data_IF_399907519575
#
_entry.id   IF_399907519575
#
_cell.length_a   1.000
_cell.length_b   1.000
_cell.length_c   1.000
_cell.angle_alpha   90.00
_cell.angle_beta   90.00
_cell.angle_gamma   90.00
#
_symmetry.space_group_name_H-M   'P 1'
#
loop_
_entity.id
_entity.type
_entity.pdbx_description
1 polymer ?
#
# COMPACT_ATOMS: atom_id res chain seq x y z
N UNK A 1 10.86 -24.23 15.17
CA UNK A 1 11.85 -24.81 13.93
C UNK A 1 11.44 -24.53 12.14
N UNK A 2 10.19 -25.36 11.95
CA UNK A 2 9.93 -25.50 10.67
C UNK A 2 8.96 -24.02 10.40
N UNK A 3 8.17 -23.77 11.16
CA UNK A 3 7.31 -22.42 10.57
C UNK A 3 8.27 -21.32 11.22
N UNK A 4 9.34 -21.39 12.24
CA UNK A 4 10.24 -20.12 11.78
C UNK A 4 11.52 -19.81 10.34
N UNK A 5 11.73 -21.04 9.62
CA UNK A 5 12.16 -21.39 8.56
C UNK A 5 11.11 -20.60 7.70
N UNK A 6 10.02 -21.11 7.86
CA UNK A 6 9.22 -20.37 6.87
C UNK A 6 9.05 -18.74 6.66
N UNK A 7 8.98 -19.01 7.91
CA UNK A 7 8.63 -16.80 8.29
C UNK A 7 10.27 -16.44 8.21
N UNK A 8 10.99 -17.22 8.15
CA UNK A 8 12.52 -16.01 7.51
C UNK A 8 12.46 -16.30 6.25
N UNK A 9 11.86 -17.12 5.25
CA UNK A 9 11.42 -17.14 3.88
C UNK A 9 11.08 -16.24 3.46
N UNK A 10 9.67 -16.41 4.12
CA UNK A 10 9.38 -15.15 3.39
C UNK A 10 9.70 -13.77 3.84
N UNK A 11 10.49 -13.45 5.28
CA UNK A 11 10.91 -12.29 5.34
C UNK A 11 12.55 -12.04 3.87
N UNK A 12 12.81 -12.78 4.09
CA UNK A 12 14.32 -12.71 3.07
C UNK A 12 13.36 -12.40 1.76
N UNK A 13 12.26 -12.98 0.69
CA UNK A 13 11.89 -12.61 -0.10
C UNK A 13 11.07 -11.73 -0.48
N UNK A 14 10.65 -10.78 0.77
CA UNK A 14 10.05 -9.73 0.75
C UNK A 14 10.98 -8.26 0.84
N UNK A 15 12.12 -9.17 1.80
CA UNK A 15 13.61 -8.07 1.81
C UNK A 15 14.18 -7.97 0.49
N UNK A 16 14.43 -8.85 -0.37
CA UNK A 16 15.24 -9.22 -1.38
C UNK A 16 14.86 -8.34 -2.49
N UNK A 17 13.76 -7.79 -2.64
CA UNK A 17 13.15 -6.78 -4.04
C UNK A 17 13.17 -5.67 -3.98
N UNK A 18 14.36 -5.20 -3.23
CA UNK A 18 14.88 -3.52 -2.93
C UNK A 18 14.15 -3.11 -4.61
N UNK A 19 13.48 -1.85 -4.76
CA UNK A 19 13.60 -1.41 -5.95
C UNK A 19 14.90 -0.97 -6.48
N UNK A 20 15.51 -1.61 -7.49
CA UNK A 20 16.64 -1.16 -7.50
C UNK A 20 16.86 0.21 -8.90
N UNK A 21 18.10 1.32 -8.89
CA UNK A 21 17.51 1.99 -10.01
C UNK A 21 18.73 1.38 -10.99
N UNK A 22 17.95 0.96 -12.17
CA UNK A 22 18.99 0.76 -13.13
C UNK A 22 19.85 1.66 -14.14
N UNK A 23 20.80 2.00 -14.35
CA UNK A 23 21.74 2.96 -14.84
C UNK A 23 21.30 2.31 -16.29
N UNK A 24 21.03 3.81 -17.12
CA UNK A 24 21.08 3.79 -18.51
C UNK A 24 22.50 4.73 -19.08
N UNK A 25 22.67 4.06 -20.10
CA UNK A 25 24.02 5.24 -20.65
C UNK A 25 24.00 6.74 -21.06
N UNK A 26 24.74 7.08 -20.97
CA UNK A 26 24.37 8.60 -21.08
C UNK A 26 24.99 9.54 -20.14
N UNK A 27 25.40 10.76 -20.48
CA UNK A 27 25.44 11.89 -19.85
C UNK A 27 24.76 13.13 -20.41
N UNK A 28 23.63 13.21 -19.26
CA UNK A 28 22.72 14.43 -19.31
C UNK A 28 22.46 15.31 -18.13
N UNK A 29 22.29 16.20 -18.42
CA UNK A 29 22.04 17.62 -16.95
C UNK A 29 20.46 17.29 -16.91
N UNK A 30 19.73 16.90 -18.07
CA UNK A 30 18.23 16.56 -17.42
C UNK A 30 17.52 15.89 -18.43
N UNK A 31 16.70 15.07 -17.94
CA UNK A 31 15.51 13.78 -18.98
C UNK A 31 14.22 14.35 -18.79
N UNK A 32 13.42 14.01 -19.32
CA UNK A 32 12.04 14.57 -19.82
C UNK A 32 11.01 13.50 -20.12
N UNK A 33 9.79 12.72 -19.58
CA UNK A 33 9.57 11.78 -20.12
C UNK A 33 8.26 11.93 -21.14
N UNK A 34 8.46 11.13 -22.00
CA UNK A 34 6.55 11.90 -22.53
C UNK A 34 5.31 10.33 -22.20
N UNK A 35 4.32 10.15 -22.48
CA UNK A 35 3.40 9.33 -22.94
C UNK A 35 3.23 9.02 -24.31
N UNK A 36 3.74 9.88 -25.28
CA UNK A 36 4.16 9.33 -26.44
C UNK A 36 4.95 7.81 -26.61
N UNK A 37 5.47 7.73 -25.10
CA UNK A 37 6.66 6.67 -25.39
C UNK A 37 8.41 7.56 -25.72
N UNK A 38 8.17 8.32 -25.40
CA UNK A 38 9.93 9.25 -25.70
C UNK A 38 10.29 9.60 -24.57
N UNK A 39 11.75 9.60 -24.45
CA UNK A 39 12.60 10.17 -23.65
C UNK A 39 13.74 11.17 -23.96
N UNK A 40 13.49 12.56 -23.98
CA UNK A 40 14.00 13.77 -24.13
C UNK A 40 15.17 13.74 -23.22
N UNK A 41 16.32 13.97 -23.69
CA UNK A 41 17.34 14.93 -23.14
C UNK A 41 17.87 16.03 -23.36
N UNK A 42 18.32 16.92 -21.96
CA UNK A 42 19.37 17.96 -22.70
C UNK A 42 20.45 17.61 -21.84
N UNK A 43 21.98 17.78 -22.41
CA UNK A 43 23.34 17.39 -21.81
C UNK A 43 24.49 18.39 -22.85
N UNK A 44 25.33 18.66 -22.31
CA UNK A 44 26.88 19.34 -22.92
C UNK A 44 26.08 20.27 -23.93
N UNK A 45 24.75 21.04 -24.01
CA UNK A 45 24.48 21.89 -24.93
C UNK A 45 23.67 21.44 -26.37
N UNK A 46 23.59 20.10 -25.69
CA UNK A 46 23.01 19.15 -26.66
C UNK A 46 21.52 18.80 -26.38
N UNK A 47 20.68 18.39 -27.58
CA UNK A 47 19.12 17.89 -27.36
C UNK A 47 19.50 16.54 -27.60
N UNK A 48 18.89 15.31 -26.96
CA UNK A 48 18.95 14.16 -27.33
C UNK A 48 17.80 13.52 -27.02
N UNK A 49 17.01 12.57 -28.01
CA UNK A 49 15.78 11.62 -27.79
C UNK A 49 16.04 10.11 -27.77
N UNK A 50 15.23 9.15 -26.90
CA UNK A 50 15.52 8.42 -26.99
C UNK A 50 14.44 7.13 -26.83
N UNK A 51 14.05 6.28 -27.64
CA UNK A 51 12.81 5.54 -27.31
C UNK A 51 12.51 4.35 -26.64
N UNK A 52 11.20 4.59 -25.56
CA UNK A 52 10.68 4.51 -24.87
C UNK A 52 10.82 2.62 -25.29
N UNK A 53 11.00 1.44 -24.61
CA UNK A 53 12.02 1.57 -22.98
C UNK A 53 13.59 2.05 -23.50
N UNK A 54 13.92 3.03 -23.18
CA UNK A 54 14.99 3.78 -23.30
C UNK A 54 16.24 2.84 -22.74
N UNK A 55 17.55 2.12 -23.51
CA UNK A 55 18.61 1.44 -22.70
C UNK A 55 19.68 2.48 -22.89
N UNK A 56 20.03 3.46 -23.41
CA UNK A 56 21.24 4.47 -23.81
C UNK A 56 21.05 4.45 -25.21
N UNK A 57 20.01 4.52 -26.31
CA UNK A 57 20.32 4.48 -27.74
C UNK A 57 20.03 5.83 -27.51
N UNK A 58 20.54 7.16 -27.59
CA UNK A 58 20.25 8.56 -27.52
C UNK A 58 20.66 8.71 -29.33
N UNK A 59 19.75 9.82 -29.86
CA UNK A 59 20.05 10.40 -30.97
C UNK A 59 19.89 11.69 -30.87
N UNK A 60 20.81 12.13 -31.38
CA UNK A 60 21.00 14.14 -31.26
C UNK A 60 19.78 14.13 -32.13
N UNK A 61 19.15 15.44 -31.55
CA UNK A 61 18.47 15.89 -32.50
C UNK A 61 18.87 16.97 -32.58
N UNK A 62 19.07 17.90 -33.90
CA UNK A 62 19.23 18.82 -34.40
C UNK A 62 18.30 20.05 -34.09
N UNK A 63 18.56 21.37 -33.53
CA UNK A 63 17.97 22.22 -33.16
C UNK A 63 18.04 23.67 -33.94
N UNK A 64 16.33 24.08 -34.07
CA UNK A 64 15.94 25.34 -35.01
C UNK A 64 16.90 26.49 -34.66
N UNK A 65 17.42 26.79 -33.45
CA UNK A 65 18.22 27.57 -32.50
C UNK A 65 19.10 27.43 -32.36
N UNK A 66 20.26 28.33 -32.39
CA UNK A 66 21.94 28.21 -31.97
C UNK A 66 21.98 29.06 -30.51
N UNK A 67 20.87 29.48 -29.62
CA UNK A 67 21.62 30.08 -29.03
C UNK A 67 21.38 29.47 -27.40
N UNK A 68 21.70 29.74 -26.14
CA UNK A 68 21.91 28.72 -25.21
C UNK A 68 20.86 27.96 -25.02
N UNK A 69 21.08 26.57 -25.19
CA UNK A 69 19.91 26.07 -24.35
C UNK A 69 19.31 25.87 -22.43
N UNK A 70 18.53 25.90 -22.11
CA UNK A 70 17.99 26.53 -20.87
C UNK A 70 17.44 25.18 -19.79
N UNK A 71 16.79 24.41 -20.66
CA UNK A 71 15.70 23.57 -20.00
C UNK A 71 15.03 23.05 -21.01
N UNK A 72 14.55 21.79 -20.43
CA UNK A 72 13.76 20.74 -21.10
C UNK A 72 11.99 20.64 -20.59
N UNK A 73 11.40 20.56 -21.14
CA UNK A 73 9.96 19.62 -20.21
C UNK A 73 9.41 19.08 -21.33
N UNK A 74 8.48 17.79 -21.30
CA UNK A 74 7.98 17.08 -21.96
C UNK A 74 6.04 17.39 -21.26
N UNK A 75 5.18 16.96 -22.13
CA UNK A 75 3.84 16.36 -21.70
C UNK A 75 3.69 15.72 -22.07
N UNK A 76 2.33 14.65 -22.71
CA UNK A 76 1.88 13.51 -23.00
C UNK A 76 2.11 13.85 -24.56
N UNK A 77 2.07 14.60 -25.33
CA UNK A 77 2.41 14.77 -26.62
C UNK A 77 3.33 15.68 -27.38
N UNK A 78 3.77 16.45 -26.61
CA UNK A 78 4.76 17.34 -26.98
C UNK A 78 6.32 17.70 -26.54
N UNK A 79 7.28 18.23 -26.75
CA UNK A 79 8.41 18.29 -26.18
C UNK A 79 8.64 20.11 -26.40
N UNK A 80 8.89 20.38 -24.92
CA UNK A 80 9.55 22.16 -25.08
C UNK A 80 10.91 22.27 -24.54
N UNK A 81 11.41 22.54 -25.32
CA UNK A 81 12.53 22.94 -25.18
C UNK A 81 12.71 24.91 -25.27
N UNK A 82 13.33 25.15 -24.09
CA UNK A 82 13.90 26.43 -23.51
C UNK A 82 15.77 26.88 -24.11
N UNK A 83 15.35 27.81 -24.46
CA UNK A 83 16.41 28.66 -24.67
C UNK A 83 16.64 30.04 -24.28
N UNK A 84 18.17 30.43 -24.72
CA UNK A 84 17.90 32.12 -24.19
C UNK A 84 16.92 33.08 -23.78
N UNK A 85 15.93 32.71 -25.68
CA UNK A 85 15.23 33.71 -25.90
C UNK A 85 14.29 33.39 -26.72
N UNK A 86 14.36 32.05 -27.18
CA UNK A 86 13.27 31.43 -27.93
C UNK A 86 12.45 30.06 -26.93
N UNK A 87 11.38 29.99 -27.22
CA UNK A 87 10.81 28.23 -26.78
C UNK A 87 10.67 27.55 -28.23
N UNK A 88 11.05 26.60 -28.14
CA UNK A 88 11.06 25.35 -29.64
C UNK A 88 9.78 24.63 -28.67
N UNK A 89 9.18 23.87 -29.68
CA UNK A 89 8.29 22.76 -29.49
C UNK A 89 7.95 22.11 -30.88
N UNK A 90 7.54 20.89 -30.34
CA UNK A 90 7.25 20.12 -31.80
C UNK A 90 6.58 18.93 -30.72
N UNK A 91 6.02 18.02 -31.40
CA UNK A 91 5.60 16.71 -31.49
C UNK A 91 7.03 15.64 -30.47
N UNK A 92 6.31 14.85 -29.47
CA UNK A 92 7.56 14.25 -28.57
C UNK A 92 7.96 13.03 -29.56
N UNK A 93 7.48 13.00 -30.36
CA UNK A 93 7.41 11.43 -31.02
C UNK A 93 8.29 11.75 -32.28
N UNK A 94 9.07 13.00 -31.92
CA UNK A 94 9.68 13.40 -33.60
C UNK A 94 9.51 13.41 -34.53
N UNK A 95 8.41 13.49 -34.95
CA UNK A 95 7.94 13.16 -35.89
C UNK A 95 7.86 14.53 -37.36
N UNK A 96 7.45 15.70 -36.56
CA UNK A 96 7.08 17.05 -36.61
C UNK A 96 8.06 17.87 -37.16
N UNK A 97 7.99 19.27 -37.51
CA UNK A 97 9.06 20.58 -37.78
C UNK A 97 8.43 20.85 -36.28
N UNK A 98 9.70 22.06 -36.14
CA UNK A 98 10.30 22.69 -34.99
C UNK A 98 8.94 23.85 -35.20
N UNK A 99 8.34 24.36 -34.33
CA UNK A 99 7.36 25.48 -33.83
C UNK A 99 8.57 26.23 -33.05
N UNK A 100 9.18 27.85 -33.17
CA UNK A 100 9.75 28.20 -32.61
C UNK A 100 8.92 29.80 -32.14
N UNK A 101 8.61 29.80 -30.95
CA UNK A 101 7.91 30.98 -30.28
C UNK A 101 9.39 32.05 -29.51
N UNK A 102 8.60 32.90 -29.44
CA UNK A 102 9.59 34.20 -28.19
C UNK A 102 9.67 33.95 -26.95
N UNK A 103 9.92 33.84 -26.23
CA UNK A 103 9.99 34.29 -24.88
C UNK A 103 10.82 35.33 -24.14
N UNK A 104 9.81 35.76 -23.13
CA UNK A 104 10.44 36.73 -21.56
C UNK A 104 11.82 36.39 -21.39
N UNK A 105 12.21 37.58 -21.39
CA UNK A 105 13.83 37.37 -20.97
C UNK A 105 14.03 37.07 -19.65
N UNK A 106 15.25 36.02 -19.19
CA UNK A 106 15.89 35.03 -17.75
C UNK A 106 14.50 34.23 -17.44
N UNK A 107 13.27 33.81 -18.27
CA UNK A 107 13.16 32.65 -18.08
C UNK A 107 13.85 31.26 -17.99
N UNK A 108 14.29 30.78 -16.86
CA UNK A 108 15.37 29.64 -16.76
C UNK A 108 15.24 28.26 -17.10
N UNK A 109 13.55 28.65 -16.53
CA UNK A 109 12.98 26.97 -16.23
C UNK A 109 11.70 26.64 -16.85
N UNK A 110 11.72 25.50 -17.27
CA UNK A 110 9.82 25.77 -17.47
C UNK A 110 9.29 24.48 -17.04
N UNK A 111 7.90 24.04 -17.40
CA UNK A 111 7.16 23.33 -16.75
C UNK A 111 6.31 23.39 -17.87
N UNK A 112 4.60 22.52 -17.75
CA UNK A 112 4.20 21.78 -18.18
C UNK A 112 2.47 21.44 -17.44
N UNK A 113 1.79 21.87 -17.81
CA UNK A 113 0.41 21.35 -16.85
C UNK A 113 -0.61 20.90 -17.83
N UNK A 114 -1.56 20.56 -18.12
CA UNK A 114 -2.40 20.51 -18.95
C UNK A 114 -2.75 21.21 -20.14
N UNK A 115 -3.26 22.95 -19.59
CA UNK A 115 -3.81 23.66 -19.71
C UNK A 115 -2.61 24.95 -20.60
N UNK A 116 -1.10 25.06 -19.79
CA UNK A 116 -0.26 25.69 -20.08
C UNK A 116 1.28 25.34 -19.64
N UNK A 117 2.55 25.89 -20.22
CA UNK A 117 3.91 25.88 -20.52
C UNK A 117 4.00 26.97 -19.47
N UNK A 118 4.14 26.82 -18.38
CA UNK A 118 4.92 27.63 -16.95
C UNK A 118 6.46 28.12 -17.19
N UNK A 119 6.58 28.88 -17.33
CA UNK A 119 7.98 29.62 -17.51
C UNK A 119 8.14 31.06 -15.79
N UNK A 120 9.50 30.72 -15.09
CA UNK A 120 9.74 31.64 -14.17
C UNK A 120 10.96 32.32 -14.36
N UNK A 121 11.00 33.73 -14.57
CA UNK A 121 12.22 34.37 -14.49
C UNK A 121 12.33 35.19 -12.78
N UNK A 122 13.43 34.66 -12.61
CA UNK A 122 13.26 35.13 -10.72
C UNK A 122 12.24 34.63 -10.04
N UNK A 123 11.55 35.80 -9.43
CA UNK A 123 10.01 35.64 -8.79
C UNK A 123 8.96 36.11 -9.76
N UNK A 124 9.10 36.15 -10.90
CA UNK A 124 7.92 37.20 -11.88
C UNK A 124 7.43 35.14 -12.88
N UNK A 125 6.80 35.03 -12.83
CA UNK A 125 5.90 33.30 -13.51
C UNK A 125 5.11 34.23 -14.32
N UNK A 126 5.00 33.48 -15.75
CA UNK A 126 4.62 33.49 -17.05
C UNK A 126 3.76 32.20 -17.66
N UNK A 127 2.84 32.33 -18.10
CA UNK A 127 2.14 30.58 -18.47
C UNK A 127 1.60 31.16 -20.26
N UNK A 128 1.89 30.24 -20.83
CA UNK A 128 1.80 30.19 -22.06
C UNK A 128 0.58 29.10 -22.28
N UNK A 129 -0.29 29.51 -23.11
CA UNK A 129 -1.56 28.96 -23.23
C UNK A 129 -0.91 27.83 -24.19
N UNK A 130 -1.33 26.37 -23.94
CA UNK A 130 -0.72 25.56 -24.99
C UNK A 130 -2.33 25.16 -25.99
N UNK A 131 -1.21 24.99 -27.55
CA UNK A 131 -0.05 24.10 -27.46
C UNK A 131 1.17 25.13 -27.06
N UNK A 132 0.82 26.33 -27.68
CA UNK A 132 1.58 27.25 -26.90
C UNK A 132 2.13 28.42 -28.28
N UNK A 133 1.63 27.64 -29.38
CA UNK A 133 2.26 28.23 -30.61
C UNK A 133 2.59 30.34 -31.03
N UNK A 134 1.22 30.41 -30.49
CA UNK A 134 1.17 32.13 -30.36
C UNK A 134 2.21 32.99 -30.00
N UNK A 135 3.35 31.95 -28.84
CA UNK A 135 4.02 32.71 -28.24
C UNK A 135 3.49 33.92 -27.14
N UNK A 136 2.12 33.78 -27.03
CA UNK A 136 1.38 34.72 -25.99
C UNK A 136 1.74 35.17 -24.70
N UNK A 137 2.78 35.29 -23.96
CA UNK A 137 3.43 34.61 -22.72
C UNK A 137 2.06 36.04 -21.86
N UNK A 138 1.61 35.23 -21.12
CA UNK A 138 0.73 36.42 -19.87
C UNK A 138 1.40 36.09 -18.47
N UNK A 139 2.07 37.21 -17.97
CA UNK A 139 2.34 37.61 -16.53
C UNK A 139 1.59 37.24 -16.13
N UNK A 140 1.89 36.56 -14.26
CA UNK A 140 1.05 36.00 -13.69
C UNK A 140 1.90 36.48 -12.49
N UNK A 141 1.03 37.25 -11.43
CA UNK A 141 1.31 37.87 -10.31
C UNK A 141 1.53 36.55 -9.19
N UNK A 142 2.15 36.26 -8.27
CA UNK A 142 2.76 35.56 -7.10
C UNK A 142 3.26 36.44 -6.03
N UNK A 143 2.43 36.79 -4.82
CA UNK A 143 2.85 37.17 -3.55
C UNK A 143 3.25 36.60 -2.51
N UNK A 144 3.60 35.17 -3.40
CA UNK A 144 4.34 34.45 -2.16
C UNK A 144 5.79 34.38 -2.42
N UNK A 145 6.06 34.54 -4.33
CA UNK A 145 7.24 34.16 -4.91
C UNK A 145 7.87 32.97 -4.48
N UNK A 146 6.83 31.82 -4.89
CA UNK A 146 7.23 30.44 -4.97
C UNK A 146 7.86 30.19 -5.96
N UNK A 147 9.17 29.67 -5.52
CA UNK A 147 9.74 28.60 -6.79
C UNK A 147 9.25 27.29 -7.51
N UNK A 148 9.21 27.46 -8.20
CA UNK A 148 8.04 26.55 -9.18
C UNK A 148 8.94 25.57 -9.44
N UNK A 149 9.03 23.80 -8.84
CA UNK A 149 9.75 23.07 -9.64
C UNK A 149 9.55 21.61 -10.21
N UNK A 150 8.30 21.58 -10.32
CA UNK A 150 7.82 20.84 -10.76
C UNK A 150 6.07 21.20 -11.30
N UNK A 151 5.19 20.08 -12.35
CA UNK A 151 4.01 20.27 -12.09
C UNK A 151 3.29 18.55 -12.45
N UNK A 152 2.26 18.75 -12.38
CA UNK A 152 1.11 17.81 -13.14
C UNK A 152 0.18 18.29 -13.81
N UNK A 153 -0.59 17.20 -14.35
CA UNK A 153 -2.02 17.59 -15.17
C UNK A 153 -2.64 19.19 -14.53
N UNK A 154 -2.80 18.83 -13.28
CA UNK A 154 -3.88 19.88 -12.54
C UNK A 154 -3.29 20.75 -11.54
N UNK A 155 -1.85 20.65 -11.24
CA UNK A 155 -1.22 21.18 -10.12
C UNK A 155 0.03 22.22 -10.47
N UNK A 156 0.45 22.86 -10.11
CA UNK A 156 1.99 23.50 -9.48
C UNK A 156 2.42 23.33 -8.35
N UNK A 157 3.26 22.64 -8.83
CA UNK A 157 4.24 22.12 -7.10
C UNK A 157 5.56 22.79 -7.06
N UNK A 158 5.97 23.83 -5.85
CA UNK A 158 6.94 24.51 -5.29
C UNK A 158 7.59 24.77 -4.33
N UNK A 159 8.50 25.32 -4.01
CA UNK A 159 8.89 25.95 -2.56
C UNK A 159 8.84 27.09 -2.11
N UNK A 160 8.32 27.64 -1.15
CA UNK A 160 9.01 28.78 -0.71
C UNK A 160 10.08 29.00 -0.16
N UNK A 161 10.24 30.30 0.47
CA UNK A 161 11.47 31.25 0.82
C UNK A 161 12.31 30.23 1.94
N UNK A 162 11.36 29.53 2.45
CA UNK A 162 11.64 28.77 3.73
C UNK A 162 12.17 27.19 3.77
N UNK A 163 11.82 27.03 2.47
CA UNK A 163 11.79 25.83 2.09
C UNK A 163 10.39 24.62 2.33
N UNK A 164 9.29 25.58 2.29
CA UNK A 164 7.84 25.00 2.70
C UNK A 164 7.36 24.31 1.24
N UNK A 165 6.94 22.88 1.09
CA UNK A 165 6.40 22.68 0.18
C UNK A 165 5.23 23.17 0.02
N UNK A 166 4.51 23.42 -1.17
CA UNK A 166 3.72 24.30 -2.04
C UNK A 166 3.36 23.70 -2.82
N UNK A 167 1.53 24.04 -3.03
CA UNK A 167 0.94 23.63 -4.41
C UNK A 167 0.41 24.79 -4.55
N UNK A 168 -0.35 24.92 -6.12
CA UNK A 168 -1.55 25.28 -6.37
C UNK A 168 -2.03 24.48 -7.74
N UNK A 169 -3.26 25.52 -7.32
CA UNK A 169 -4.28 24.75 -9.02
C UNK A 169 -3.29 25.65 -10.47
N UNK A 170 -3.51 24.66 -11.80
CA UNK A 170 -2.47 24.58 -12.99
C UNK A 170 -2.53 26.25 -13.14
N UNK A 171 -3.52 27.09 -13.06
CA UNK A 171 -3.86 28.46 -13.07
C UNK A 171 -3.73 29.24 -12.63
N UNK A 172 -3.30 28.92 -11.05
CA UNK A 172 -2.61 29.99 -10.29
C UNK A 172 -4.17 30.44 -9.57
N UNK A 173 -5.06 30.44 -9.83
CA UNK A 173 -6.36 30.87 -9.64
C UNK A 173 -7.07 30.76 -7.29
N UNK A 174 -6.12 29.68 -7.11
CA UNK A 174 -6.09 29.49 -5.84
C UNK A 174 -4.85 30.14 -5.17
N UNK A 175 -5.14 30.62 -4.27
CA UNK A 175 -3.72 30.43 -3.39
C UNK A 175 -2.79 29.57 -3.04
N UNK A 176 -1.34 29.51 -3.27
CA UNK A 176 -0.63 29.03 -2.78
C UNK A 176 -0.89 28.02 -1.37
N UNK A 177 -1.09 26.65 -1.07
CA UNK A 177 -1.35 26.06 -0.21
C UNK A 177 -0.30 25.27 0.68
N UNK A 178 0.34 24.82 1.80
CA UNK A 178 1.25 24.02 1.92
C UNK A 178 0.81 22.52 1.77
N UNK A 179 1.83 22.22 1.41
CA UNK A 179 1.67 20.57 1.75
C UNK A 179 2.04 19.82 3.21
N UNK A 180 0.79 19.72 3.60
CA UNK A 180 1.48 19.29 5.01
C UNK A 180 2.19 17.06 5.01
N UNK A 181 2.02 16.53 4.29
CA UNK A 181 2.69 15.72 4.37
C UNK A 181 4.34 15.96 4.16
N UNK A 182 4.49 16.97 4.00
CA UNK A 182 6.08 17.43 3.38
C UNK A 182 6.66 17.81 4.73
N UNK A 183 7.10 17.19 5.80
CA UNK A 183 8.16 17.49 6.98
C UNK A 183 9.41 18.43 7.06
N UNK A 184 9.30 19.79 7.11
CA UNK A 184 11.00 20.28 7.27
C UNK A 184 11.26 20.90 5.85
N UNK A 185 12.28 20.77 5.39
CA UNK A 185 12.59 22.07 4.59
C UNK A 185 13.44 20.91 2.84
N UNK A 186 12.30 21.54 2.37
CA UNK A 186 13.08 21.21 0.70
C UNK A 186 13.52 21.56 -0.26
N UNK A 187 14.30 21.71 -1.07
CA UNK A 187 15.08 22.41 -1.99
C UNK A 187 14.17 21.92 -3.30
N UNK A 188 13.34 20.95 -3.41
CA UNK A 188 12.65 20.39 -5.04
C UNK A 188 11.42 19.68 -4.32
N UNK A 189 10.05 20.57 -5.00
CA UNK A 189 9.24 18.95 -5.02
C UNK A 189 8.58 18.58 -6.34
N UNK A 190 8.07 17.51 -6.20
CA UNK A 190 8.16 16.74 -7.51
C UNK A 190 6.62 16.09 -7.53
N UNK A 191 5.97 16.39 -8.25
CA UNK A 191 4.62 16.56 -8.30
C UNK A 191 3.71 15.50 -9.43
N UNK A 192 4.85 15.26 -10.28
CA UNK A 192 4.58 14.88 -11.99
C UNK A 192 3.29 13.85 -11.76
N UNK A 193 3.75 12.69 -10.66
CA UNK A 193 2.56 11.54 -10.38
C UNK A 193 1.66 12.09 -9.31
N UNK A 194 1.28 12.89 -9.09
CA UNK A 194 0.47 13.21 -7.59
C UNK A 194 -0.48 12.88 -7.27
N UNK A 195 -1.37 11.34 -8.48
CA UNK A 195 -2.22 10.75 -8.40
C UNK A 195 -1.79 9.20 -7.76
N UNK A 196 -0.36 9.21 -7.79
CA UNK A 196 0.26 7.37 -7.18
C UNK A 196 1.54 8.19 -6.04
N UNK A 197 2.13 9.45 -5.61
CA UNK A 197 2.77 9.93 -4.90
C UNK A 197 3.25 11.02 -5.16
N UNK A 198 3.47 12.32 -4.33
CA UNK A 198 4.74 12.95 -4.23
C UNK A 198 6.16 13.18 -3.77
N UNK A 199 6.88 13.55 -4.45
CA UNK A 199 7.98 13.43 -4.48
C UNK A 199 9.10 14.53 -4.01
N UNK A 200 10.07 14.95 -3.21
CA UNK A 200 10.66 16.05 -3.07
C UNK A 200 12.44 15.24 -2.62
N UNK A 201 13.21 16.63 -2.85
CA UNK A 201 14.46 16.66 -2.47
C UNK A 201 14.65 17.57 -1.12
N UNK A 202 14.96 16.93 -0.09
CA UNK A 202 15.22 17.32 0.81
C UNK A 202 16.44 18.59 0.95
N UNK A 203 16.89 19.58 1.76
CA UNK A 203 17.62 20.32 2.16
C UNK A 203 19.63 19.55 2.23
N UNK A 204 19.19 18.56 2.41
CA UNK A 204 20.57 17.52 2.24
C UNK A 204 20.39 16.50 1.15
N UNK A 205 19.73 16.82 0.06
CA UNK A 205 20.03 16.19 -1.11
C UNK A 205 19.21 14.74 -1.13
N UNK A 206 18.67 14.49 0.02
CA UNK A 206 17.76 13.28 0.15
C UNK A 206 16.93 13.46 -0.66
N UNK A 207 16.37 12.39 -1.38
CA UNK A 207 14.65 12.12 -2.16
C UNK A 207 14.07 11.28 -1.09
N UNK A 208 12.72 12.09 -0.40
CA UNK A 208 11.97 11.11 -0.27
C UNK A 208 10.48 11.43 -1.33
N UNK A 209 9.85 10.08 -0.52
CA UNK A 209 8.36 9.87 -1.35
C UNK A 209 7.01 9.87 -0.10
N UNK A 210 6.45 10.80 -0.25
CA UNK A 210 5.32 11.12 0.37
C UNK A 210 4.09 10.60 -0.22
N UNK A 211 3.31 9.65 0.30
CA UNK A 211 1.99 9.11 0.54
C UNK A 211 0.89 9.55 1.65
N UNK A 212 -0.30 9.69 1.86
CA UNK A 212 -1.07 9.46 2.57
C UNK A 212 -0.14 9.91 3.87
N UNK A 213 -0.33 10.73 3.57
CA UNK A 213 0.71 11.64 5.17
C UNK A 213 1.79 11.46 5.81
N UNK A 214 2.29 10.20 4.99
CA UNK A 214 4.00 9.77 5.09
C UNK A 214 4.70 10.11 4.50
N UNK A 215 6.08 10.49 5.02
CA UNK A 215 7.15 10.63 3.83
C UNK A 215 8.40 9.87 4.46
N UNK A 216 8.92 8.64 3.28
CA UNK A 216 9.91 7.59 3.29
C UNK A 216 11.17 8.47 2.56
N UNK A 217 12.30 7.95 3.15
CA UNK A 217 14.03 7.99 2.35
C UNK A 217 13.52 7.64 0.94
N UNK A 218 13.68 7.45 -0.05
CA UNK A 218 14.11 6.90 -1.46
C UNK A 218 15.47 6.39 -1.13
N UNK A 219 16.20 5.38 -1.33
CA UNK A 219 17.29 4.76 -1.34
C UNK A 219 17.80 5.40 -3.00
N UNK A 220 18.40 6.45 -3.15
CA UNK A 220 19.45 7.07 -4.43
C UNK A 220 20.55 6.14 -4.65
N UNK A 221 20.91 4.60 -3.85
CA UNK A 221 22.27 4.46 -4.17
C UNK A 221 23.89 4.74 -4.01
N UNK A 222 23.69 5.99 -2.67
CA UNK A 222 24.32 7.04 -2.91
C UNK A 222 24.54 8.28 -4.07
N UNK A 223 24.05 8.27 -5.27
CA UNK A 223 23.65 8.72 -6.21
C UNK A 223 23.24 10.45 -5.75
N UNK A 224 23.58 11.93 -5.93
CA UNK A 224 23.03 12.87 -5.82
C UNK A 224 22.20 13.46 -7.02
N UNK A 225 21.10 13.60 -6.69
CA UNK A 225 20.10 13.48 -7.62
C UNK A 225 19.97 15.21 -8.18
N UNK A 226 20.20 15.29 -9.51
CA UNK A 226 20.52 16.61 -10.13
C UNK A 226 18.41 17.28 -10.69
N UNK A 227 18.16 16.03 -11.46
CA UNK A 227 16.96 16.40 -12.16
C UNK A 227 15.72 15.17 -11.44
N UNK A 228 14.94 14.74 -11.38
CA UNK A 228 13.63 13.62 -11.41
C UNK A 228 12.25 14.34 -12.19
N UNK A 229 11.98 13.16 -13.19
CA UNK A 229 11.13 13.39 -13.61
C UNK A 229 10.49 12.34 -13.87
N UNK A 230 9.01 12.39 -13.98
CA UNK A 230 8.03 10.80 -13.55
C UNK A 230 7.28 10.96 -15.03
N UNK A 231 7.66 9.81 -15.76
CA UNK A 231 5.85 9.93 -16.52
C UNK A 231 4.80 8.77 -15.93
N UNK A 232 3.71 9.89 -16.06
CA UNK A 232 2.65 9.30 -14.75
C UNK A 232 1.93 8.22 -15.52
N UNK A 233 1.76 7.80 -16.66
CA UNK A 233 1.29 6.67 -17.32
C UNK A 233 1.76 5.19 -17.17
N UNK A 234 2.74 5.38 -17.84
CA UNK A 234 3.99 3.93 -17.02
C UNK A 234 4.35 4.07 -15.85
N UNK A 235 4.62 5.12 -14.94
CA UNK A 235 4.69 5.30 -13.52
C UNK A 235 6.30 4.98 -13.57
N UNK A 236 6.76 5.56 -14.55
CA UNK A 236 8.54 5.30 -14.60
C UNK A 236 8.86 6.42 -14.19
N UNK A 237 10.08 6.38 -13.17
CA UNK A 237 10.92 7.49 -12.32
C UNK A 237 11.89 7.84 -13.38
N UNK A 238 12.64 8.88 -13.63
CA UNK A 238 13.74 8.60 -14.06
C UNK A 238 15.11 9.95 -13.19
N UNK A 239 15.85 9.32 -13.21
CA UNK A 239 16.92 10.22 -12.33
C UNK A 239 18.05 10.99 -13.07
N UNK A 240 18.29 12.73 -13.34
CA UNK A 240 19.87 12.54 -13.64
C UNK A 240 20.59 12.61 -12.09
N UNK A 241 22.17 12.86 -12.05
CA UNK A 241 23.05 13.12 -10.97
C UNK A 241 24.04 13.78 -11.41
N UNK A 242 24.70 14.69 -10.43
CA UNK A 242 25.58 15.31 -9.93
C UNK A 242 27.08 14.69 -10.90
N UNK A 243 27.20 12.80 -10.19
CA UNK A 243 27.95 12.13 -10.70
C UNK A 243 27.82 11.26 -11.56
N UNK A 244 28.43 10.61 -12.38
CA UNK A 244 28.46 9.48 -13.47
C UNK A 244 28.82 8.24 -12.28
N UNK A 245 27.91 7.24 -12.35
CA UNK A 245 28.46 5.69 -12.28
C UNK A 245 28.72 5.29 -13.74
N UNK A 246 29.36 3.51 -13.48
CA UNK A 246 30.06 3.23 -14.38
C UNK A 246 29.18 2.99 -15.91
N UNK A 247 28.04 3.46 -16.33
CA UNK A 247 27.46 3.68 -17.57
C UNK A 247 27.27 5.23 -17.53
N UNK A 248 26.92 6.20 -16.97
CA UNK A 248 26.38 7.22 -17.03
C UNK A 248 26.02 7.42 -15.79
N UNK A 249 25.16 9.08 -15.87
CA UNK A 249 24.66 9.53 -14.90
C UNK A 249 23.22 9.82 -14.86
N UNK A 250 22.31 8.75 -15.85
CA UNK A 250 21.00 8.38 -15.75
C UNK A 250 20.44 7.29 -15.24
N UNK A 251 19.92 7.22 -14.36
CA UNK A 251 19.07 6.09 -14.09
C UNK A 251 17.38 6.49 -14.01
N UNK A 252 17.03 5.00 -13.63
CA UNK A 252 15.31 4.81 -13.63
C UNK A 252 14.49 3.86 -13.04
N UNK A 253 13.57 3.98 -12.43
CA UNK A 253 13.14 2.78 -11.81
C UNK A 253 11.87 3.46 -11.74
N UNK A 254 11.17 1.93 -11.89
CA UNK A 254 9.42 1.56 -11.65
C UNK A 254 8.78 2.60 -10.25
N UNK A 255 7.88 2.96 -10.06
CA UNK A 255 6.88 3.61 -9.28
C UNK A 255 6.78 2.65 -8.23
N UNK A 256 6.34 1.73 -9.15
CA UNK A 256 4.85 0.34 -8.19
C UNK A 256 5.92 -0.71 -8.49
N UNK A 257 6.41 -1.05 -7.02
CA UNK A 257 6.85 -2.60 -7.61
C UNK A 257 5.85 -3.55 -8.02
N UNK A 258 6.54 -4.26 -8.92
CA UNK A 258 5.10 -5.09 -9.81
C UNK A 258 5.45 -6.33 -8.53
N UNK A 259 4.18 -6.39 -7.50
CA UNK A 259 4.46 -7.50 -6.29
C UNK A 259 4.27 -8.85 -6.69
N UNK A 260 3.27 -9.32 -8.02
CA UNK A 260 3.20 -10.32 -8.53
C UNK A 260 3.85 -11.42 -8.38
N UNK A 261 5.25 -11.64 -9.03
CA UNK A 261 6.35 -12.03 -8.46
C UNK A 261 6.38 -12.08 -7.35
N UNK A 262 6.55 -11.50 -6.09
CA UNK A 262 6.82 -11.76 -4.71
C UNK A 262 5.30 -12.53 -4.41
N UNK A 263 4.28 -12.42 -4.89
CA UNK A 263 2.89 -13.05 -4.32
C UNK A 263 3.13 -14.36 -4.87
N UNK A 264 3.81 -14.59 -6.30
CA UNK A 264 3.90 -16.42 -6.87
C UNK A 264 4.80 -16.50 -5.85
N UNK A 265 5.95 -16.37 -5.20
CA UNK A 265 6.93 -16.69 -4.12
C UNK A 265 6.39 -16.53 -3.08
N UNK A 266 5.46 -16.43 -2.59
CA UNK A 266 5.10 -16.01 -0.41
C UNK A 266 4.09 -16.59 -0.69
N UNK A 267 3.36 -16.50 -1.75
CA UNK A 267 1.75 -17.03 -1.24
C UNK A 267 2.15 -18.72 -1.08
N UNK A 268 2.94 -19.69 -1.73
CA UNK A 268 2.84 -21.01 -1.47
C UNK A 268 4.08 -21.23 -0.13
N UNK A 269 4.73 -20.19 0.27
CA UNK A 269 5.17 -20.22 1.44
C UNK A 269 4.13 -19.97 2.53
N UNK A 270 3.51 -18.91 2.71
CA UNK A 270 2.58 -18.81 3.45
C UNK A 270 1.55 -20.10 3.60
N UNK A 271 1.04 -20.28 2.59
CA UNK A 271 0.41 -21.62 2.85
C UNK A 271 0.66 -22.68 3.58
N UNK A 272 1.94 -22.98 3.56
CA UNK A 272 2.72 -23.83 4.12
C UNK A 272 2.73 -23.41 5.69
N UNK A 273 3.26 -22.13 5.90
CA UNK A 273 3.23 -21.87 7.52
C UNK A 273 2.17 -22.11 8.04
N UNK A 274 0.66 -21.85 7.40
CA UNK A 274 -0.62 -21.66 8.18
C UNK A 274 -1.21 -22.95 8.17
N UNK A 275 -0.08 -24.38 7.48
CA UNK A 275 -0.55 -25.82 7.41
C UNK A 275 0.51 -26.48 8.99
N UNK A 276 1.26 -25.43 8.65
CA UNK A 276 2.26 -26.29 10.30
C UNK A 276 1.49 -25.42 11.56
N UNK A 277 0.98 -24.03 11.55
CA UNK A 277 0.31 -23.39 12.16
C UNK A 277 -1.16 -24.72 13.15
N UNK A 278 -2.07 -25.04 11.76
CA UNK A 278 -3.10 -25.31 11.95
C UNK A 278 -2.93 -26.94 12.20
N UNK A 279 -1.60 -27.84 12.12
CA UNK A 279 -1.49 -29.09 12.04
C UNK A 279 -1.08 -29.06 13.99
N UNK A 280 -0.25 -27.58 14.36
CA UNK A 280 -0.27 -27.15 15.59
C UNK A 280 -1.08 -27.22 16.75
N UNK A 281 -1.95 -26.70 16.66
CA UNK A 281 -3.20 -26.46 17.08
C UNK A 281 -3.92 -27.50 17.27
N UNK A 282 -4.05 -28.48 16.48
CA UNK A 282 -5.03 -29.79 16.28
C UNK A 282 -3.94 -30.52 17.39
N UNK A 283 -2.73 -30.59 17.44
CA UNK A 283 -1.89 -31.10 18.35
C UNK A 283 -2.40 -30.66 19.93
N UNK A 284 -1.82 -29.72 19.70
CA UNK A 284 -2.54 -28.47 21.23
C UNK A 284 -3.85 -29.46 21.62
N UNK A 285 -4.53 -29.09 20.96
CA UNK A 285 -5.60 -29.50 21.11
C UNK A 285 -6.15 -30.99 21.87
N UNK A 286 -5.80 -31.69 20.99
CA UNK A 286 -5.22 -33.11 21.19
C UNK A 286 -4.65 -33.64 22.62
N UNK A 287 -3.84 -32.84 22.73
CA UNK A 287 -2.24 -33.10 23.95
C UNK A 287 -3.19 -32.42 25.01
N UNK A 288 -4.30 -31.15 24.79
CA UNK A 288 -4.67 -30.93 26.34
C UNK A 288 -5.71 -31.16 26.60
N UNK A 289 -6.11 -31.66 28.05
CA UNK A 289 -7.16 -32.22 28.81
C UNK A 289 -8.50 -31.68 28.46
N UNK A 290 -8.50 -30.46 28.43
CA UNK A 290 -9.70 -29.41 28.44
C UNK A 290 -10.29 -29.45 26.56
N UNK A 291 -9.53 -29.86 25.34
CA UNK A 291 -10.33 -30.16 23.99
C UNK A 291 -10.84 -31.41 23.90
N UNK A 292 -9.97 -32.71 24.84
CA UNK A 292 -10.31 -33.92 25.22
C UNK A 292 -11.72 -34.23 25.68
N UNK A 293 -11.97 -33.35 27.12
CA UNK A 293 -13.32 -33.33 27.99
C UNK A 293 -14.59 -32.70 26.93
N UNK A 294 -14.21 -31.33 26.11
CA UNK A 294 -15.08 -30.71 25.64
C UNK A 294 -15.36 -31.57 24.22
N UNK A 295 -14.97 -32.59 23.96
CA UNK A 295 -15.36 -33.64 22.71
C UNK A 295 -16.30 -34.54 23.15
N UNK A 296 -15.58 -34.74 24.09
CA UNK A 296 -16.51 -35.71 25.43
C UNK A 296 -17.70 -35.04 26.11
N UNK A 297 -18.09 -34.46 26.28
CA UNK A 297 -19.18 -33.40 26.77
C UNK A 297 -20.12 -33.14 25.54
N UNK A 298 -19.64 -32.23 24.28
CA UNK A 298 -20.34 -32.60 23.31
C UNK A 298 -20.81 -34.04 22.36
N UNK A 299 -20.44 -35.04 22.72
CA UNK A 299 -21.30 -35.87 22.57
C UNK A 299 -22.05 -36.47 23.69
N UNK A 300 -21.78 -36.60 25.08
CA UNK A 300 -22.79 -36.44 25.84
C UNK A 300 -24.11 -36.11 25.67
N UNK A 301 -23.70 -34.41 25.70
CA UNK A 301 -24.85 -33.43 25.17
C UNK A 301 -25.93 -33.87 23.60
N UNK A 302 -25.19 -34.17 22.86
CA UNK A 302 -25.56 -34.81 21.58
C UNK A 302 -26.56 -36.34 22.09
N UNK A 303 -26.15 -37.36 22.92
CA UNK A 303 -26.71 -38.66 23.35
C UNK A 303 -27.58 -38.14 24.22
N UNK A 304 -27.99 -37.27 25.25
CA UNK A 304 -29.03 -36.27 25.74
C UNK A 304 -30.05 -35.86 25.33
N UNK A 305 -29.54 -35.45 24.52
CA UNK A 305 -30.50 -34.38 23.38
C UNK A 305 -31.30 -35.59 22.53
N UNK A 306 -30.91 -36.34 22.19
CA UNK A 306 -31.61 -37.63 21.18
C UNK A 306 -32.00 -38.70 22.44
N UNK A 307 -31.22 -38.99 23.63
CA UNK A 307 -32.40 -39.38 24.48
C UNK A 307 -33.71 -39.06 24.61
N UNK A 308 -33.53 -37.27 25.00
CA UNK A 308 -34.78 -36.79 25.76
C UNK A 308 -35.79 -35.61 24.81
N UNK A 309 -34.92 -36.00 23.24
CA UNK A 309 -35.88 -35.45 22.09
C UNK A 309 -35.79 -33.70 22.45
N UNK A 310 -35.08 -33.55 23.20
CA UNK A 310 -34.67 -31.79 23.55
C UNK A 310 -34.54 -30.81 22.27
N UNK A 311 -35.80 -30.20 22.17
CA UNK A 311 -35.24 -29.32 21.11
C UNK A 311 -34.05 -27.86 21.27
N UNK A 312 -33.33 -27.62 20.67
CA UNK A 312 -32.70 -26.50 21.03
C UNK A 312 -33.33 -25.47 20.79
N UNK A 313 -33.52 -24.32 22.25
CA UNK A 313 -34.00 -23.23 22.25
C UNK A 313 -33.52 -21.88 21.43
N UNK A 314 -34.38 -21.54 20.58
CA UNK A 314 -34.09 -20.54 19.40
C UNK A 314 -33.88 -19.15 20.20
N UNK A 315 -32.77 -18.76 20.03
CA UNK A 315 -32.79 -16.93 19.96
C UNK A 315 -31.32 -16.85 19.61
N UNK A 316 -31.66 -16.18 18.04
CA UNK A 316 -31.23 -14.64 17.33
C UNK A 316 -29.51 -15.16 17.11
N UNK A 317 -29.47 -15.54 16.17
CA UNK A 317 -28.63 -15.10 14.70
C UNK A 317 -28.98 -13.70 14.54
N UNK A 318 -27.58 -12.71 14.41
CA UNK A 318 -27.65 -11.17 14.46
C UNK A 318 -27.50 -10.35 15.35
N UNK A 319 -26.44 -10.59 16.31
CA UNK A 319 -25.88 -9.27 16.72
C UNK A 319 -24.68 -9.26 18.22
N UNK A 320 -23.68 -9.43 17.93
CA UNK A 320 -22.81 -9.35 18.82
C UNK A 320 -21.30 -10.08 17.76
N UNK A 321 -20.79 -9.19 17.37
CA UNK A 321 -19.41 -9.46 16.89
C UNK A 321 -18.34 -9.53 17.19
N UNK A 322 -17.82 -11.45 17.19
CA UNK A 322 -16.34 -11.54 16.68
C UNK A 322 -15.07 -11.34 18.01
N UNK A 323 -15.19 -10.75 18.98
CA UNK A 323 -14.10 -10.48 20.15
C UNK A 323 -14.31 -10.70 21.35
N UNK A 324 -15.59 -10.43 21.79
CA UNK A 324 -16.28 -10.68 23.00
C UNK A 324 -16.72 -12.44 23.41
N UNK A 325 -16.61 -12.99 22.15
CA UNK A 325 -17.22 -14.49 22.38
C UNK A 325 -16.52 -15.55 23.25
N UNK A 326 -15.24 -15.58 23.06
CA UNK A 326 -14.63 -16.49 23.92
C UNK A 326 -14.54 -16.59 25.36
N UNK A 327 -14.65 -15.45 26.06
CA UNK A 327 -14.89 -15.31 27.29
C UNK A 327 -16.55 -15.66 28.06
N UNK A 328 -17.34 -14.95 26.93
CA UNK A 328 -18.41 -15.03 27.69
C UNK A 328 -18.70 -16.50 27.71
N UNK A 329 -18.71 -17.33 26.94
CA UNK A 329 -18.82 -19.00 26.07
C UNK A 329 -18.19 -19.35 27.63
N UNK A 330 -17.23 -19.69 27.77
CA UNK A 330 -16.40 -19.98 29.27
C UNK A 330 -17.38 -19.93 30.38
N UNK A 331 -17.97 -18.59 30.29
CA UNK A 331 -18.51 -18.08 31.74
C UNK A 331 -19.88 -18.99 31.91
N UNK A 332 -20.64 -19.18 30.79
CA UNK A 332 -21.91 -19.80 30.24
C UNK A 332 -21.96 -21.38 30.62
N UNK A 333 -20.67 -21.56 29.69
CA UNK A 333 -20.33 -23.32 30.02
C UNK A 333 -20.41 -23.75 31.25
N UNK A 334 -19.62 -22.42 32.06
CA UNK A 334 -19.38 -22.91 33.41
C UNK A 334 -20.74 -22.64 34.58
N UNK A 335 -21.38 -21.71 34.19
CA UNK A 335 -22.54 -21.63 34.80
C UNK A 335 -24.18 -22.99 34.68
N UNK A 336 -23.65 -23.50 33.40
CA UNK A 336 -24.67 -24.23 32.86
C UNK A 336 -23.97 -25.75 34.01
N UNK A 337 -22.74 -25.40 33.76
CA UNK A 337 -22.21 -26.97 34.62
C UNK A 337 -22.38 -27.01 35.78
N UNK A 338 -22.48 -25.80 36.51
CA UNK A 338 -22.75 -25.12 37.85
C UNK A 338 -24.18 -25.79 38.43
N UNK A 339 -25.41 -25.74 37.11
CA UNK A 339 -26.59 -25.76 37.42
C UNK A 339 -26.72 -27.31 37.14
N UNK A 340 -26.18 -27.67 36.35
CA UNK A 340 -26.73 -29.42 36.25
C UNK A 340 -25.37 -30.14 36.82
N UNK A 341 -24.57 -29.93 37.42
CA UNK A 341 -23.61 -30.44 38.40
C UNK A 341 -24.55 -31.19 39.20
N UNK A 342 -25.54 -30.97 40.40
CA UNK A 342 -26.78 -31.32 41.58
C UNK A 342 -27.12 -32.37 40.91
N UNK A 343 -28.19 -31.74 39.54
CA UNK A 343 -28.63 -32.66 39.08
C UNK A 343 -28.17 -34.26 38.63
N UNK A 344 -26.99 -33.97 37.90
CA UNK A 344 -25.46 -35.64 37.78
C UNK A 344 -25.70 -36.34 38.79
N UNK A 345 -25.14 -35.43 39.85
CA UNK A 345 -25.21 -35.94 41.44
C UNK A 345 -26.36 -36.95 41.39
N UNK A 346 -27.45 -36.28 42.19
CA UNK A 346 -28.96 -36.89 42.50
C UNK A 346 -29.30 -37.89 41.55
N UNK A 347 -29.00 -37.78 40.13
CA UNK A 347 -29.27 -38.79 39.26
C UNK A 347 -28.32 -40.32 39.38
N UNK A 348 -27.06 -39.81 39.89
CA UNK A 348 -25.30 -41.04 39.91
C UNK A 348 -26.59 -41.76 41.62
N UNK A 349 -26.50 -40.71 42.86
CA UNK A 349 -27.43 -41.24 43.44
C UNK A 349 -28.07 -42.71 43.19
N UNK A 350 -29.56 -42.51 42.92
CA UNK A 350 -30.53 -42.95 42.18
C UNK A 350 -30.41 -43.86 41.24
N UNK A 351 -29.06 -43.92 40.58
CA UNK A 351 -28.55 -45.16 39.69
C UNK A 351 -27.82 -46.26 40.93
N UNK A 352 -26.92 -45.64 41.35
CA UNK A 352 -26.36 -46.55 42.72
C UNK A 352 -27.13 -47.49 43.57
N UNK A 353 -28.29 -46.17 43.84
CA UNK A 353 -29.31 -47.57 44.81
C UNK A 353 -29.89 -47.94 44.31
N UNK A 354 -30.15 -48.34 42.83
CA UNK A 354 -30.88 -48.81 41.71
C UNK A 354 -29.62 -50.71 41.80
N UNK A 355 -28.69 -50.39 41.81
CA UNK A 355 -27.95 -51.20 41.91
C UNK A 355 -27.71 -52.13 43.04
N UNK A 356 -28.17 -50.92 43.72
CA UNK A 356 -28.02 -52.09 45.29
C UNK A 356 -29.05 -52.72 45.72
N UNK A 357 -30.34 -52.70 45.57
CA UNK A 357 -31.55 -52.75 45.00
C UNK A 357 -31.41 -54.26 44.03
N UNK A 358 -30.94 -54.22 42.78
CA UNK A 358 -30.17 -55.50 42.05
C UNK A 358 -29.13 -56.44 42.76
N UNK A 359 -28.11 -55.75 43.75
CA UNK A 359 -27.49 -56.42 44.60
C UNK A 359 -28.18 -57.38 45.21
N UNK A 360 -28.68 -57.54 46.27
CA UNK A 360 -30.07 -57.73 46.96
C UNK A 360 -31.14 -59.13 46.49
N UNK A 361 -31.20 -58.94 44.83
CA UNK A 361 -31.54 -59.84 44.05
C UNK A 361 -31.86 -61.10 44.14
N UNK A 362 -30.83 -61.90 45.07
CA UNK A 362 -30.84 -63.38 45.21
C UNK A 362 -32.27 -63.22 46.53
N UNK A 363 -32.23 -62.50 47.31
CA UNK A 363 -33.36 -62.13 48.64
C UNK A 363 -35.30 -62.09 47.98
N UNK A 364 -35.12 -61.03 46.78
CA UNK A 364 -36.01 -60.30 46.33
C UNK A 364 -36.62 -60.77 44.89
N UNK A 365 -36.00 -61.91 44.12
CA UNK A 365 -36.35 -62.88 43.36
C UNK A 365 -36.78 -62.10 42.04
N UNK A 366 -37.66 -62.36 41.51
CA UNK A 366 -38.74 -61.50 40.29
C UNK A 366 -39.25 -59.95 40.51
N UNK A 367 -39.69 -59.75 42.05
CA UNK A 367 -39.73 -58.80 42.61
C UNK A 367 -39.36 -57.41 42.26
N UNK A 368 -37.91 -57.68 42.28
CA UNK A 368 -36.15 -56.85 41.93
C UNK A 368 -36.47 -55.67 40.84
N UNK A 369 -37.08 -56.47 39.61
CA UNK A 369 -37.40 -55.62 38.80
C UNK A 369 -38.62 -54.44 38.42
N UNK A 370 -39.21 -54.99 39.73
CA UNK A 370 -40.77 -53.65 39.95
C UNK A 370 -40.17 -52.57 40.82
N UNK A 371 -39.14 -52.79 42.05
CA UNK A 371 -38.56 -52.58 42.93
C UNK A 371 -37.80 -51.56 42.25
N UNK A 372 -36.46 -51.99 41.67
CA UNK A 372 -35.53 -50.81 40.62
C UNK A 372 -36.69 -50.36 40.22
N UNK A 373 -37.99 -49.92 39.21
CA UNK A 373 -38.23 -49.41 38.56
C UNK A 373 -38.91 -48.20 39.36
N UNK A 374 -39.58 -48.70 40.79
CA UNK A 374 -40.31 -47.93 41.09
C UNK A 374 -39.06 -46.76 42.43
N UNK A 375 -37.88 -46.90 42.26
CA UNK A 375 -36.94 -46.54 42.60
C UNK A 375 -36.12 -45.21 41.78
N UNK A 376 -36.28 -45.94 40.88
CA UNK A 376 -35.83 -45.02 39.54
C UNK A 376 -37.16 -43.93 39.23
N UNK A 377 -38.16 -44.25 39.40
CA UNK A 377 -39.12 -43.48 39.30
C UNK A 377 -39.81 -42.53 40.15
N UNK A 378 -39.38 -42.76 41.36
CA UNK A 378 -39.84 -42.37 42.96
C UNK A 378 -38.65 -41.27 42.95
N UNK A 379 -37.13 -42.09 42.75
CA UNK A 379 -36.23 -41.14 42.90
C UNK A 379 -35.97 -39.86 42.29
N UNK A 380 -36.43 -39.82 40.77
CA UNK A 380 -36.21 -38.85 39.89
C UNK A 380 -37.26 -37.90 39.79
N UNK A 381 -38.51 -38.44 40.54
CA UNK A 381 -39.91 -37.75 40.72
C UNK A 381 -39.41 -36.90 41.99
N UNK A 382 -39.00 -37.30 42.84
CA UNK A 382 -38.29 -36.50 44.49
C UNK A 382 -37.46 -35.89 44.26
N UNK A 383 -36.62 -35.76 43.11
CA UNK A 383 -35.37 -35.10 43.29
C UNK A 383 -35.75 -33.83 42.04
N UNK A 384 -36.69 -34.16 41.31
CA UNK A 384 -37.66 -33.20 40.39
C UNK A 384 -38.29 -32.42 40.75
N UNK A 385 -38.79 -32.69 41.93
CA UNK A 385 -39.64 -31.73 42.65
C UNK A 385 -39.41 -31.11 44.01
N UNK A 386 -38.21 -31.38 44.73
CA UNK A 386 -37.22 -31.03 45.99
C UNK A 386 -36.30 -30.16 44.88
N UNK A 387 -36.34 -29.22 44.21
CA UNK A 387 -35.24 -28.66 43.80
C UNK A 387 -34.04 -28.26 44.40
#
# INVERSE_FOLDING_TARGET
MEYDTLTDQINTAVSSKEISWESVPGGLDKVSASAMGFLWGMGGGRVWVCQLPCAGNWKQVDMPVSSSLRDIVTDDTHIYVLFQDKLAMKLANNTDEWVVVQVPDDISKIISTSSYIWGQAGTQKYKLPKPGMTGNWIPVKDDMNIKVTSASSGHLYGVDSKGQAMITDEAMQTSWATIPEFGGKYAAIYGEADQTALFGIDSENSLKRCLNGKCQGVDTQGYTPQNITIEPSTKQMWMTTTTSGKSGNIFNQPLVSDYTDILKTVQPIDKKRDEVVDSAKVQYDQATYSGMMSKQFALLKKMVATLFNIKPASSHEEDSKVLQGDIDNATYELNILRDILPFIQKLLIVLALTIVVYAASDYLGSATHVIALAVLIAGTVFFAINK
#
